data_IF_903317373577
#
_entry.id   IF_903317373577
#
_cell.length_a   1.000
_cell.length_b   1.000
_cell.length_c   1.000
_cell.angle_alpha   90.00
_cell.angle_beta   90.00
_cell.angle_gamma   90.00
#
_symmetry.space_group_name_H-M   'P 1'
#
loop_
_entity.id
_entity.type
_entity.pdbx_description
1 polymer ?
#
# COMPACT_ATOMS: atom_id res chain seq x y z
N UNK A 1 -9.95 -14.07 -16.70
CA UNK A 1 -9.28 -13.60 -16.03
C UNK A 1 -8.30 -14.58 -16.19
N UNK A 2 -7.20 -13.84 -15.38
CA UNK A 2 -6.64 -15.80 -14.50
C UNK A 2 -7.00 -16.43 -13.38
N UNK A 3 -6.77 -17.53 -12.80
CA UNK A 3 -7.58 -18.55 -11.61
C UNK A 3 -6.84 -17.76 -10.68
N UNK A 4 -7.17 -17.78 -9.54
CA UNK A 4 -6.90 -17.64 -7.68
C UNK A 4 -6.13 -18.95 -7.64
N UNK A 5 -5.07 -19.06 -7.39
CA UNK A 5 -4.35 -20.17 -6.70
C UNK A 5 -4.57 -20.58 -5.62
N UNK A 6 -4.32 -21.94 -4.59
CA UNK A 6 -5.37 -22.56 -3.81
C UNK A 6 -4.28 -21.96 -2.87
N UNK A 7 -3.05 -21.77 -2.21
CA UNK A 7 -2.05 -20.62 -1.38
C UNK A 7 -3.06 -18.91 -1.35
N UNK A 8 -3.70 -18.28 -2.48
CA UNK A 8 -3.82 -16.82 -2.56
C UNK A 8 -5.68 -16.83 -1.64
N UNK A 9 -6.12 -18.04 -2.06
CA UNK A 9 -7.67 -18.16 -1.69
C UNK A 9 -7.31 -18.52 0.04
N UNK A 10 -6.47 -19.71 0.36
CA UNK A 10 -6.08 -19.67 2.10
C UNK A 10 -4.60 -20.91 1.78
N UNK A 11 -3.81 -20.07 2.84
CA UNK A 11 -3.81 -18.98 4.19
C UNK A 11 -4.13 -18.00 3.34
N UNK A 12 -3.38 -17.58 2.11
CA UNK A 12 -3.05 -16.03 1.28
C UNK A 12 -1.84 -15.67 1.66
N UNK A 13 -0.75 -16.54 2.05
CA UNK A 13 0.13 -16.07 1.80
C UNK A 13 1.37 -17.39 2.12
N UNK A 14 2.48 -17.30 1.65
CA UNK A 14 3.59 -18.21 1.56
C UNK A 14 4.18 -17.99 2.77
N UNK A 15 4.71 -19.25 3.60
CA UNK A 15 6.06 -19.16 4.44
C UNK A 15 7.12 -19.71 4.34
N UNK A 16 8.75 -19.13 4.55
CA UNK A 16 9.67 -19.65 3.61
C UNK A 16 9.70 -21.41 4.77
N UNK A 17 9.86 -22.20 4.19
CA UNK A 17 10.12 -23.43 4.80
C UNK A 17 11.64 -24.12 5.60
N UNK A 18 12.33 -23.18 5.61
CA UNK A 18 13.79 -23.16 6.31
C UNK A 18 13.61 -24.08 7.69
N UNK A 19 13.70 -25.04 7.35
CA UNK A 19 14.08 -25.91 9.36
C UNK A 19 15.09 -24.93 9.83
N UNK A 20 14.63 -24.45 10.63
CA UNK A 20 15.85 -24.07 11.93
C UNK A 20 15.84 -22.50 11.83
N UNK A 21 15.27 -22.05 10.81
CA UNK A 21 15.04 -20.35 10.73
C UNK A 21 13.60 -19.80 11.34
N UNK A 22 13.71 -18.66 11.15
CA UNK A 22 12.61 -17.64 11.43
C UNK A 22 11.75 -17.44 10.25
N UNK A 23 10.76 -18.06 10.68
CA UNK A 23 9.27 -18.28 9.60
C UNK A 23 8.95 -17.03 9.01
N UNK A 24 9.65 -16.49 7.94
CA UNK A 24 9.19 -15.04 7.46
C UNK A 24 8.34 -15.51 6.26
N UNK A 25 7.05 -14.87 6.10
CA UNK A 25 6.35 -15.03 4.80
C UNK A 25 7.17 -14.32 3.67
N UNK A 26 6.95 -14.82 3.00
CA UNK A 26 7.65 -14.98 1.28
C UNK A 26 6.75 -14.30 0.13
N UNK A 27 5.69 -14.22 0.44
CA UNK A 27 4.65 -13.79 -0.78
C UNK A 27 3.25 -13.82 0.06
N UNK A 28 2.29 -13.00 -0.23
CA UNK A 28 1.29 -12.50 0.25
C UNK A 28 0.00 -12.55 -0.92
N UNK A 29 -1.35 -12.61 -0.69
CA UNK A 29 -2.00 -12.71 -1.90
C UNK A 29 -2.77 -10.90 -1.44
N UNK A 30 -3.69 -10.95 -2.99
CA UNK A 30 -4.37 -9.39 -3.02
C UNK A 30 -5.21 -9.66 -2.19
N UNK A 31 -6.18 -10.84 -1.95
CA UNK A 31 -7.42 -11.01 -0.69
C UNK A 31 -6.62 -10.81 1.07
N UNK A 32 -5.51 -10.90 0.81
CA UNK A 32 -4.60 -10.97 2.44
C UNK A 32 -4.38 -9.51 2.60
N UNK A 33 -3.91 -8.98 1.47
CA UNK A 33 -3.30 -7.58 1.80
C UNK A 33 -4.57 -6.71 2.23
N UNK A 34 -5.44 -6.88 1.39
CA UNK A 34 -6.70 -6.10 1.16
C UNK A 34 -7.73 -5.98 2.68
N UNK A 35 -7.52 -7.08 3.30
CA UNK A 35 -8.05 -7.23 4.16
C UNK A 35 -7.83 -7.09 5.20
N UNK A 36 -6.24 -6.73 5.11
CA UNK A 36 -5.45 -6.18 6.68
C UNK A 36 -5.42 -4.41 6.31
N UNK A 37 -4.87 -3.87 7.39
CA UNK A 37 -4.89 -2.34 7.63
C UNK A 37 -3.22 -2.17 7.15
N UNK A 38 -2.23 -3.18 7.53
CA UNK A 38 -0.72 -3.15 7.06
C UNK A 38 -0.48 -4.65 7.21
N UNK A 39 0.08 -4.89 6.27
CA UNK A 39 1.42 -6.17 6.92
C UNK A 39 2.55 -5.61 6.93
N UNK A 40 3.20 -6.49 7.89
CA UNK A 40 4.73 -6.57 7.93
C UNK A 40 5.53 -7.08 6.97
N UNK A 41 6.35 -6.61 5.93
CA UNK A 41 7.27 -7.22 5.55
C UNK A 41 8.46 -7.51 5.77
N UNK A 42 8.74 -6.51 6.28
CA UNK A 42 10.14 -7.00 7.65
C UNK A 42 10.19 -6.55 8.90
N UNK A 43 10.72 -5.92 9.87
CA UNK A 43 10.61 -5.43 11.06
C UNK A 43 10.27 -4.10 10.70
N UNK A 44 11.05 -3.35 10.09
CA UNK A 44 10.85 -2.08 9.47
C UNK A 44 9.92 -1.44 8.75
N UNK A 45 9.84 -2.64 7.77
CA UNK A 45 9.02 -2.57 6.47
C UNK A 45 7.33 -2.88 6.78
N UNK A 46 6.49 -1.89 6.42
CA UNK A 46 5.00 -2.17 6.45
C UNK A 46 4.40 -2.13 4.91
N UNK A 47 3.45 -2.95 4.35
CA UNK A 47 2.71 -2.55 3.10
C UNK A 47 1.68 -2.57 3.25
N UNK A 48 0.39 -1.69 2.88
CA UNK A 48 -1.05 -1.36 2.67
C UNK A 48 -1.36 -1.13 1.49
N UNK A 49 -2.46 -1.96 0.69
CA UNK A 49 -3.16 -1.35 -0.85
C UNK A 49 -4.42 -0.38 -0.31
N UNK A 50 -4.54 0.47 -0.50
CA UNK A 50 -5.16 1.66 -0.64
C UNK A 50 -6.53 1.48 -1.82
N UNK A 51 -7.69 0.91 -1.44
CA UNK A 51 -8.62 0.96 -3.47
C UNK A 51 -9.72 2.49 -3.13
N UNK A 52 -9.15 3.37 -3.65
CA UNK A 52 -10.22 4.39 -3.48
C UNK A 52 -10.73 4.36 -4.82
N UNK A 53 -12.41 5.01 -4.40
CA UNK A 53 -13.70 4.45 -4.80
C UNK A 53 -13.82 5.84 -5.68
N UNK A 54 -14.85 5.39 -6.86
CA UNK A 54 -14.76 6.67 -7.48
C UNK A 54 -15.44 8.16 -6.59
N UNK A 55 -14.67 9.24 -7.38
CA UNK A 55 -15.21 10.38 -6.59
C UNK A 55 -15.10 10.13 -4.66
N UNK A 56 -14.12 9.52 -4.24
CA UNK A 56 -13.86 9.11 -2.98
C UNK A 56 -12.42 9.73 -2.69
N UNK A 57 -12.27 9.84 -1.42
CA UNK A 57 -10.91 9.90 -0.99
C UNK A 57 -10.38 9.35 0.29
N UNK A 58 -8.91 9.01 0.21
CA UNK A 58 -8.51 8.28 1.07
C UNK A 58 -7.10 9.47 2.02
N UNK A 59 -7.12 9.43 3.28
CA UNK A 59 -6.50 9.87 3.91
C UNK A 59 -4.91 9.39 4.49
N UNK A 60 -4.04 9.64 4.92
CA UNK A 60 -2.98 8.95 5.98
C UNK A 60 -2.45 10.33 6.95
N UNK A 61 -2.71 10.14 8.01
CA UNK A 61 -2.16 11.13 9.15
C UNK A 61 -0.97 11.32 8.94
N UNK A 62 -0.51 12.38 9.80
CA UNK A 62 0.90 12.81 9.92
C UNK A 62 1.06 11.70 11.15
N UNK A 63 2.32 11.16 10.66
CA UNK A 63 3.30 10.27 11.65
C UNK A 63 4.92 9.97 11.60
N UNK A 64 5.45 11.05 12.71
CA UNK A 64 6.83 11.51 12.64
C UNK A 64 7.56 10.38 12.45
N UNK A 65 7.60 9.41 13.11
CA UNK A 65 8.01 8.15 12.83
C UNK A 65 8.12 7.18 12.03
N UNK A 66 7.69 7.77 10.33
CA UNK A 66 7.33 6.40 9.82
C UNK A 66 7.77 7.64 8.24
N UNK A 67 8.25 6.73 7.15
CA UNK A 67 8.39 7.80 6.13
C UNK A 67 7.46 6.49 5.20
N UNK A 68 6.72 7.21 4.50
CA UNK A 68 6.10 6.49 3.30
C UNK A 68 6.30 6.86 2.11
N UNK A 69 6.40 5.74 1.17
CA UNK A 69 6.33 5.46 -0.42
C UNK A 69 5.25 4.98 -0.94
N UNK A 70 4.85 6.11 -1.71
CA UNK A 70 3.13 5.80 -2.03
C UNK A 70 3.65 5.62 -4.08
N UNK A 71 3.22 4.51 -4.17
CA UNK A 71 2.94 4.25 -5.78
C UNK A 71 1.67 3.72 -6.27
N UNK A 72 1.07 4.52 -7.34
CA UNK A 72 -0.28 4.42 -7.79
C UNK A 72 -0.02 2.81 -9.11
N UNK A 73 -0.42 1.85 -8.42
CA UNK A 73 -0.92 0.66 -9.50
C UNK A 73 -1.25 0.80 -10.28
N UNK A 74 -2.80 1.16 -10.20
CA UNK A 74 -3.87 1.39 -11.07
C UNK A 74 -4.53 3.16 -10.92
N UNK A 75 -4.76 3.83 -12.08
CA UNK A 75 -5.93 4.44 -11.96
C UNK A 75 -4.85 6.48 -12.25
N UNK A 76 -5.70 6.93 -11.81
CA UNK A 76 -4.95 8.71 -12.18
C UNK A 76 -5.77 9.26 -10.62
N UNK A 77 -4.87 9.24 -9.67
CA UNK A 77 -5.02 11.00 -8.31
C UNK A 77 -4.50 11.76 -8.08
N UNK A 78 -5.75 12.63 -7.39
CA UNK A 78 -5.12 14.05 -7.21
C UNK A 78 -4.43 13.85 -5.83
N UNK A 79 -3.17 14.35 -5.64
CA UNK A 79 -2.58 14.32 -4.25
C UNK A 79 -2.83 15.32 -3.86
N UNK A 80 -2.56 15.98 -2.28
CA UNK A 80 -2.56 16.86 -1.70
C UNK A 80 -1.66 16.74 -0.56
N UNK A 81 -0.55 16.95 -0.08
CA UNK A 81 0.64 16.38 0.34
C UNK A 81 1.54 18.16 0.83
N UNK A 82 1.10 18.34 1.84
CA UNK A 82 1.32 19.29 2.51
C UNK A 82 1.04 20.87 1.90
N UNK A 83 1.86 21.43 1.56
CA UNK A 83 1.85 22.62 0.54
C UNK A 83 1.48 21.87 -0.64
N UNK A 84 1.75 21.07 -1.16
CA UNK A 84 2.11 20.34 -2.70
C UNK A 84 0.52 19.80 -3.21
N UNK A 85 0.25 20.13 -4.21
CA UNK A 85 -0.57 19.44 -5.32
C UNK A 85 -0.12 19.38 -6.47
N UNK A 86 -0.69 18.27 -6.69
CA UNK A 86 -0.08 17.47 -7.86
C UNK A 86 -1.22 15.94 -8.92
N UNK A 87 -1.24 16.13 -9.82
CA UNK A 87 -2.06 14.85 -10.07
C UNK A 87 -0.81 14.23 -10.34
N UNK A 88 -1.28 12.34 -10.26
CA UNK A 88 -0.28 11.40 -10.55
C UNK A 88 -0.71 9.98 -10.95
N UNK A 89 -0.68 9.66 -11.89
CA UNK A 89 -1.13 8.50 -12.72
C UNK A 89 -0.43 7.24 -12.58
N UNK A 90 -1.17 6.05 -12.98
CA UNK A 90 0.00 4.70 -12.79
C UNK A 90 1.31 4.75 -13.52
N UNK A 91 1.81 3.62 -11.97
CA UNK A 91 3.56 3.36 -12.23
C UNK A 91 4.08 5.05 -11.64
N UNK A 92 3.09 5.89 -11.39
CA UNK A 92 3.83 7.28 -10.20
C UNK A 92 4.12 6.84 -9.44
N UNK A 93 5.35 7.65 -8.59
CA UNK A 93 5.42 7.44 -7.52
C UNK A 93 5.79 8.72 -6.67
N UNK A 94 5.65 8.82 -5.33
CA UNK A 94 5.58 10.17 -4.60
C UNK A 94 6.32 9.87 -3.26
N UNK A 95 6.95 10.22 -2.47
CA UNK A 95 7.26 10.31 -1.18
C UNK A 95 6.50 11.27 -0.05
N UNK A 96 5.98 10.74 1.43
CA UNK A 96 5.61 11.30 2.03
C UNK A 96 6.78 10.92 3.59
N UNK A 97 7.09 12.68 3.96
CA UNK A 97 7.97 12.22 4.76
C UNK A 97 7.18 12.33 6.24
N UNK A 98 8.08 11.45 7.18
CA UNK A 98 7.57 11.48 8.53
C UNK A 98 7.23 13.33 9.32
N UNK A 99 5.75 12.53 9.59
CA UNK A 99 5.10 14.35 9.97
C UNK A 99 4.04 14.78 9.02
N UNK A 100 3.72 14.73 7.71
CA UNK A 100 3.61 15.33 7.06
C UNK A 100 2.38 14.20 6.80
N UNK A 101 0.98 15.20 6.03
CA UNK A 101 -0.10 14.72 5.99
C UNK A 101 -0.50 14.41 4.62
N UNK A 102 -0.94 13.09 4.57
CA UNK A 102 -1.51 13.34 2.85
C UNK A 102 -2.98 12.61 2.68
N UNK A 103 -3.45 13.70 1.84
CA UNK A 103 -4.93 12.93 0.43
C UNK A 103 -4.68 12.88 -0.15
N UNK A 104 -5.37 11.94 -1.03
CA UNK A 104 -5.37 11.26 -2.06
C UNK A 104 -7.04 11.68 -2.52
N UNK A 105 -7.08 11.97 -3.84
CA UNK A 105 -8.90 11.82 -4.36
C UNK A 105 -8.83 11.12 -6.00
N UNK A 106 -9.95 10.21 -6.09
CA UNK A 106 -9.92 9.56 -7.17
C UNK A 106 -11.51 10.46 -7.54
N UNK A 107 -11.00 10.69 -8.58
CA UNK A 107 -12.19 11.73 -9.99
C UNK A 107 -12.60 10.72 -11.18
N UNK A 108 -12.07 9.81 -11.08
CA UNK A 108 -12.81 8.77 -12.09
C UNK A 108 -13.52 8.08 -11.81
N UNK A 109 -14.22 7.41 -13.11
CA UNK A 109 -15.35 6.52 -12.62
C UNK A 109 -14.89 5.21 -12.36
N UNK A 110 -13.79 5.02 -12.13
CA UNK A 110 -12.93 3.68 -11.68
C UNK A 110 -12.31 3.99 -10.42
N UNK A 111 -12.50 2.70 -9.76
CA UNK A 111 -11.19 2.37 -8.49
C UNK A 111 -9.90 2.96 -9.07
N UNK A 112 -9.13 3.44 -7.89
CA UNK A 112 -7.80 3.57 -8.20
C UNK A 112 -7.15 3.25 -6.96
N UNK A 113 -6.00 2.37 -7.14
CA UNK A 113 -5.09 1.50 -6.48
C UNK A 113 -3.66 1.97 -6.09
N UNK A 114 -3.91 2.36 -4.72
CA UNK A 114 -2.46 3.35 -4.15
C UNK A 114 -1.93 2.06 -3.41
N UNK A 115 -0.55 2.31 -3.95
CA UNK A 115 0.33 0.71 -2.40
C UNK A 115 0.82 1.92 -1.97
N UNK A 116 0.96 1.58 -0.66
CA UNK A 116 1.78 2.52 0.47
C UNK A 116 2.50 1.13 0.92
N UNK A 117 3.88 1.43 1.11
CA UNK A 117 5.18 0.80 1.73
C UNK A 117 5.73 2.23 3.11
N UNK A 118 5.56 1.60 4.26
CA UNK A 118 6.06 2.47 5.53
C UNK A 118 7.26 1.86 5.76
N UNK A 119 7.98 2.82 6.29
CA UNK A 119 8.95 2.61 6.62
C UNK A 119 9.12 2.77 8.11
N UNK A 120 9.63 2.27 8.84
CA UNK A 120 10.04 2.61 10.38
C UNK A 120 11.06 2.99 10.32
N UNK A 121 11.89 3.97 11.51
CA UNK A 121 13.27 4.17 11.84
C UNK A 121 13.92 4.89 10.54
N UNK A 122 13.96 5.93 10.26
CA UNK A 122 14.57 6.96 9.65
C UNK A 122 15.45 8.19 10.23
#
# INVERSE_FOLDING_TARGET
>A
MPEMESWEVAPGHIRDGQKGGRHENVAFSNAYITSNSAIAISPDIGFNVATIKPGSSYKLEANPRILRVCSVASGKLRVKLDENKFQIGCNGVFKVRGGSKLTVENRLYVDSVLHITSISEY
#
